data_IF_999880866701
#
_entry.id   IF_999880866701
#
_cell.length_a   1.000
_cell.length_b   1.000
_cell.length_c   1.000
_cell.angle_alpha   90.00
_cell.angle_beta   90.00
_cell.angle_gamma   90.00
#
_symmetry.space_group_name_H-M   'P 1'
#
loop_
_entity.id
_entity.type
_entity.pdbx_description
1 polymer ?
#
# COMPACT_ATOMS: atom_id res chain seq x y z
N UNK A 1 3.23 -20.11 -6.84
CA UNK A 1 3.29 -19.08 -5.77
C UNK A 1 2.20 -17.99 -6.40
N UNK A 2 1.05 -17.42 -5.84
CA UNK A 2 0.10 -16.58 -6.21
C UNK A 2 0.68 -15.50 -7.30
N UNK A 3 0.51 -14.72 -8.08
CA UNK A 3 1.08 -13.74 -8.97
C UNK A 3 0.42 -12.57 -8.53
N UNK A 4 1.46 -12.11 -7.52
CA UNK A 4 1.25 -9.84 -7.16
C UNK A 4 1.72 -9.42 -7.94
N UNK A 5 0.99 -8.50 -7.86
CA UNK A 5 1.44 -6.93 -8.84
C UNK A 5 1.26 -5.80 -8.03
N UNK A 6 2.48 -5.23 -7.94
CA UNK A 6 2.34 -3.34 -6.97
C UNK A 6 1.92 -2.43 -8.17
N UNK A 7 1.14 -1.66 -8.19
CA UNK A 7 0.53 -0.61 -8.78
C UNK A 7 1.27 0.40 -7.52
N UNK A 8 1.99 1.31 -8.25
CA UNK A 8 2.60 2.69 -6.92
C UNK A 8 1.46 3.88 -7.10
N UNK A 9 0.83 3.76 -6.45
CA UNK A 9 -0.12 5.06 -6.25
C UNK A 9 0.42 6.37 -6.12
N UNK A 10 1.90 6.51 -5.17
CA UNK A 10 2.22 7.64 -5.08
C UNK A 10 3.77 7.19 -5.18
N UNK A 11 4.19 8.84 -4.71
CA UNK A 11 6.20 8.56 -4.82
C UNK A 11 6.76 9.89 -3.92
N UNK A 12 7.44 10.30 -3.42
CA UNK A 12 7.96 10.92 -2.83
C UNK A 12 9.53 10.77 -2.65
N UNK A 13 10.75 11.18 -2.58
CA UNK A 13 11.73 10.80 -2.57
C UNK A 13 12.55 10.15 -0.90
N UNK A 14 11.52 9.84 -0.17
CA UNK A 14 11.59 9.51 1.13
C UNK A 14 10.37 7.88 1.49
N UNK A 15 9.21 8.39 0.68
CA UNK A 15 7.82 7.26 0.91
C UNK A 15 7.82 6.87 -0.81
N UNK A 16 6.83 5.86 -0.41
CA UNK A 16 6.19 5.06 -2.03
C UNK A 16 5.17 3.95 -0.85
N UNK A 17 3.74 4.36 -1.75
CA UNK A 17 2.71 3.84 -1.26
C UNK A 17 2.02 2.68 -2.90
N UNK A 18 1.93 1.69 -2.62
CA UNK A 18 2.19 0.72 -3.36
C UNK A 18 0.53 -0.21 -3.24
N UNK A 19 -0.42 0.10 -4.32
CA UNK A 19 -1.51 -1.30 -4.12
C UNK A 19 -1.25 -2.39 -4.47
N UNK A 20 -1.14 -3.26 -3.78
CA UNK A 20 -1.42 -4.96 -4.19
C UNK A 20 -2.34 -5.68 -4.76
N UNK A 21 -2.09 -6.29 -6.08
CA UNK A 21 -3.01 -6.75 -6.59
C UNK A 21 -2.76 -8.11 -6.91
N UNK A 22 -3.65 -8.89 -7.09
CA UNK A 22 -3.90 -10.67 -7.54
C UNK A 22 -4.84 -11.02 -8.61
N UNK A 23 -5.18 -11.45 -9.76
CA UNK A 23 -5.37 -11.86 -10.64
C UNK A 23 -6.63 -10.96 -11.11
N UNK A 24 -5.81 -9.23 -11.18
CA UNK A 24 -6.68 -7.94 -11.18
C UNK A 24 -7.49 -7.47 -10.35
N UNK A 25 -7.65 -8.20 -8.81
CA UNK A 25 -8.35 -8.12 -7.51
C UNK A 25 -7.48 -7.39 -6.69
N UNK A 26 -7.87 -6.03 -5.63
CA UNK A 26 -6.85 -5.24 -5.35
C UNK A 26 -7.07 -5.80 -3.87
N UNK A 27 -5.51 -6.98 -3.45
CA UNK A 27 -5.76 -7.55 -2.33
C UNK A 27 -4.64 -7.13 -1.00
N UNK A 28 -4.47 -5.47 -1.18
CA UNK A 28 -3.86 -4.76 -0.22
C UNK A 28 -3.06 -3.21 -0.70
N UNK A 29 -2.63 -2.79 0.56
CA UNK A 29 -1.38 -1.83 0.28
C UNK A 29 -0.37 -1.68 0.78
N UNK A 30 0.89 -1.56 0.20
CA UNK A 30 2.27 -1.42 1.42
C UNK A 30 2.34 0.10 0.90
N UNK A 31 3.01 0.80 2.27
CA UNK A 31 3.35 2.07 2.04
C UNK A 31 4.86 1.71 2.94
N UNK A 32 5.84 2.17 2.30
CA UNK A 32 6.94 1.97 2.12
C UNK A 32 7.81 3.48 2.67
N UNK A 33 8.13 3.84 3.83
CA UNK A 33 9.20 4.62 4.23
C UNK A 33 11.07 4.54 4.26
N UNK A 34 11.61 5.06 3.28
CA UNK A 34 12.98 4.83 3.54
C UNK A 34 13.66 5.95 4.52
N UNK A 35 14.49 5.32 5.15
CA UNK A 35 15.18 6.19 6.04
C UNK A 35 16.85 6.23 6.12
N UNK A 36 17.40 6.59 6.78
CA UNK A 36 18.82 6.69 6.44
C UNK A 36 19.86 5.45 6.14
N UNK A 37 19.06 4.73 6.71
CA UNK A 37 19.62 2.97 7.01
C UNK A 37 18.67 1.77 7.25
N UNK A 38 17.19 2.25 7.43
CA UNK A 38 16.00 1.20 7.61
C UNK A 38 14.86 2.02 7.06
N UNK A 39 14.37 0.45 6.31
CA UNK A 39 13.21 0.67 5.66
C UNK A 39 11.97 0.32 6.29
N UNK A 40 10.84 0.76 6.80
CA UNK A 40 9.62 0.50 6.57
C UNK A 40 8.91 0.27 6.41
N UNK A 41 8.16 -0.73 6.05
CA UNK A 41 6.90 -0.85 6.11
C UNK A 41 5.64 -1.22 6.65
N UNK A 42 4.42 -0.68 6.08
CA UNK A 42 3.06 -0.49 6.84
C UNK A 42 2.47 -1.43 5.68
N UNK A 43 1.94 -2.83 5.59
CA UNK A 43 1.18 -3.41 5.01
C UNK A 43 -0.03 -3.92 5.60
N UNK A 44 -1.45 -3.45 4.47
CA UNK A 44 -2.73 -3.99 5.46
C UNK A 44 -3.37 -4.82 3.89
N UNK A 45 -3.20 -6.08 4.43
CA UNK A 45 -3.57 -6.97 3.78
C UNK A 45 -5.57 -7.61 4.34
N UNK A 46 -6.71 -8.31 3.60
CA UNK A 46 -7.48 -8.47 3.94
C UNK A 46 -7.61 -9.49 4.91
N UNK A 47 -8.53 -9.96 5.65
CA UNK A 47 -8.53 -11.29 6.80
C UNK A 47 -8.70 -12.11 6.02
N UNK A 48 -8.77 -12.74 5.10
CA UNK A 48 -8.81 -13.82 4.22
C UNK A 48 -7.44 -14.42 4.09
N UNK A 49 -5.91 -13.82 3.81
CA UNK A 49 -4.84 -13.93 3.98
C UNK A 49 -4.72 -14.87 5.05
N UNK A 50 -4.00 -16.10 4.90
CA UNK A 50 -3.01 -16.68 5.92
C UNK A 50 -1.54 -16.36 5.56
N UNK A 51 -1.07 -16.93 6.76
CA UNK A 51 0.34 -16.12 7.51
C UNK A 51 0.97 -16.73 6.78
N UNK A 52 1.25 -17.61 5.66
CA UNK A 52 2.02 -18.37 4.86
C UNK A 52 2.03 -16.97 3.64
N UNK A 53 1.04 -16.93 2.92
CA UNK A 53 0.71 -15.56 1.91
C UNK A 53 1.01 -14.54 2.48
N UNK A 54 0.97 -14.14 3.84
CA UNK A 54 1.61 -12.43 4.39
C UNK A 54 3.00 -12.83 3.76
N UNK A 55 4.23 -14.30 4.49
CA UNK A 55 5.40 -14.09 4.51
C UNK A 55 5.96 -13.85 3.06
N UNK A 56 4.90 -14.53 1.78
CA UNK A 56 5.36 -14.71 0.46
C UNK A 56 4.99 -13.32 0.19
N UNK A 57 3.99 -12.57 0.25
CA UNK A 57 4.21 -10.83 0.20
C UNK A 57 5.49 -10.13 0.75
N UNK A 58 5.33 -10.57 1.97
CA UNK A 58 6.54 -9.94 2.53
C UNK A 58 8.26 -10.10 1.74
N UNK A 59 8.66 -11.47 1.24
CA UNK A 59 9.39 -11.49 0.66
C UNK A 59 9.55 -10.42 -0.53
N UNK A 60 8.09 -10.91 -1.37
CA UNK A 60 8.14 -10.00 -2.90
C UNK A 60 8.26 -8.45 -2.80
N UNK A 61 7.83 -8.34 -1.87
CA UNK A 61 7.90 -6.49 -1.42
C UNK A 61 9.60 -6.24 -1.16
N UNK A 62 10.01 -7.44 -0.63
CA UNK A 62 11.83 -6.86 -0.37
C UNK A 62 12.27 -7.26 -1.76
N UNK A 63 11.93 -7.80 -2.44
CA UNK A 63 12.46 -8.51 -3.62
C UNK A 63 12.49 -7.62 -4.60
N UNK A 64 11.03 -7.13 -4.94
CA UNK A 64 10.73 -6.25 -5.84
C UNK A 64 10.49 -4.60 -6.08
N UNK A 65 10.42 -4.02 -4.30
CA UNK A 65 10.74 -2.54 -4.13
C UNK A 65 11.33 -2.17 -3.66
N UNK A 66 12.18 -3.04 -2.70
CA UNK A 66 13.11 -2.48 -1.44
C UNK A 66 14.51 -2.93 -2.21
N UNK A 67 14.64 -4.22 -2.84
CA UNK A 67 16.25 -4.21 -3.21
C UNK A 67 16.23 -3.79 -4.81
N UNK A 68 15.58 -3.17 -5.37
CA UNK A 68 15.28 -2.60 -6.51
C UNK A 68 15.36 -0.93 -6.03
N UNK A 69 15.13 -0.14 -5.12
CA UNK A 69 15.16 1.25 -4.90
C UNK A 69 16.52 1.56 -4.53
N UNK A 70 16.93 2.75 -4.86
CA UNK A 70 18.05 3.68 -4.59
C UNK A 70 18.70 3.68 -3.46
N UNK A 71 17.60 3.77 -2.85
CA UNK A 71 17.80 4.06 -0.94
C UNK A 71 18.88 2.99 -0.39
N UNK A 72 19.53 3.85 0.68
CA UNK A 72 20.45 2.55 1.22
C UNK A 72 19.48 1.84 2.23
N UNK A 73 20.09 0.38 2.25
CA UNK A 73 19.18 -0.36 3.99
C UNK A 73 20.32 -1.27 4.21
N UNK A 74 20.46 -1.21 5.26
CA UNK A 74 20.89 -1.99 6.25
C UNK A 74 19.66 -3.33 6.69
N UNK A 75 18.18 -2.68 6.93
CA UNK A 75 17.30 -3.37 7.56
C UNK A 75 16.21 -3.06 6.99
N UNK A 76 15.34 -4.04 7.10
CA UNK A 76 13.77 -3.81 6.82
C UNK A 76 12.29 -4.69 7.87
N UNK A 77 12.24 -3.75 8.09
CA UNK A 77 10.86 -3.80 9.42
C UNK A 77 9.60 -3.79 8.54
N UNK A 78 8.66 -4.87 8.92
CA UNK A 78 7.35 -4.64 8.17
C UNK A 78 6.87 -4.93 9.22
N UNK A 79 5.45 -3.25 9.24
CA UNK A 79 4.18 -4.29 10.57
C UNK A 79 2.76 -4.17 9.92
N UNK A 80 2.05 -5.44 9.92
CA UNK A 80 1.46 -6.01 9.09
C UNK A 80 0.02 -5.83 9.60
N UNK A 81 -0.95 -5.14 9.14
CA UNK A 81 -2.32 -5.19 9.68
C UNK A 81 -3.56 -6.03 8.96
N UNK A 82 -4.01 -6.77 9.12
CA UNK A 82 -4.64 -7.94 8.52
C UNK A 82 -6.55 -7.24 9.16
N UNK A 83 -7.26 -6.61 8.17
CA UNK A 83 -8.45 -6.24 8.36
C UNK A 83 -9.43 -5.81 7.09
N UNK A 84 -10.36 -4.84 7.09
CA UNK A 84 -11.35 -4.75 5.67
C UNK A 84 -11.22 -3.35 5.60
N UNK A 85 -10.65 -3.00 4.17
CA UNK A 85 -11.11 -1.57 3.88
C UNK A 85 -12.74 -1.62 3.91
N UNK A 86 -12.85 0.07 4.72
CA UNK A 86 -14.13 0.42 5.06
C UNK A 86 -15.16 1.45 3.41
N UNK A 87 -14.02 2.20 2.98
CA UNK A 87 -14.14 3.13 2.29
C UNK A 87 -12.74 4.12 2.01
N UNK A 88 -12.92 4.68 1.02
CA UNK A 88 -12.35 5.65 0.49
C UNK A 88 -12.71 6.99 0.37
N UNK A 89 -11.99 8.44 0.93
CA UNK A 89 -12.38 9.32 1.13
C UNK A 89 -11.58 10.45 0.65
N UNK A 90 -11.64 11.26 0.05
CA UNK A 90 -11.31 12.55 -0.83
C UNK A 90 -11.92 13.76 -0.57
N UNK A 91 -11.20 15.01 -0.58
CA UNK A 91 -11.60 16.20 -0.57
C UNK A 91 -12.37 16.47 -1.83
N UNK A 92 -12.38 15.99 -3.20
CA UNK A 92 -13.12 15.73 -4.11
C UNK A 92 -14.30 14.90 -4.35
N UNK A 93 -14.12 14.11 -3.49
CA UNK A 93 -15.45 13.13 -3.21
C UNK A 93 -16.76 13.82 -2.10
N UNK A 94 -16.15 15.04 -1.64
CA UNK A 94 -17.01 15.69 -0.13
C UNK A 94 -17.33 17.04 -1.18
N UNK A 95 -16.50 17.79 -2.30
CA UNK A 95 -16.83 18.87 -2.65
C UNK A 95 -17.76 18.90 -3.64
N UNK A 96 -17.97 17.67 -4.60
CA UNK A 96 -19.35 17.39 -5.43
C UNK A 96 -20.95 17.76 -4.93
N UNK A 97 -20.61 17.13 -3.12
CA UNK A 97 -21.94 16.90 -2.55
C UNK A 97 -22.74 18.59 -2.16
N UNK A 98 -21.35 19.65 -2.11
CA UNK A 98 -21.68 20.71 -1.35
C UNK A 98 -22.58 21.77 -2.15
N UNK A 99 -21.59 21.37 -3.72
CA UNK A 99 -22.07 22.18 -4.78
C UNK A 99 -23.44 22.40 -5.54
N UNK A 100 -23.81 21.11 -4.94
CA UNK A 100 -25.49 20.71 -5.66
C UNK A 100 -26.49 21.43 -4.92
N UNK A 101 -26.14 21.19 -3.48
CA UNK A 101 -26.95 21.98 -2.69
C UNK A 101 -26.85 23.96 -2.66
N UNK A 102 -25.89 24.28 -2.93
CA UNK A 102 -25.94 25.59 -3.30
C UNK A 102 -26.64 26.19 -4.54
N UNK A 103 -26.88 25.08 -5.44
CA UNK A 103 -27.40 26.10 -6.81
C UNK A 103 -29.26 25.77 -6.75
N UNK A 104 -29.63 25.19 -5.92
CA UNK A 104 -30.96 25.14 -5.45
C UNK A 104 -31.57 25.96 -4.44
N UNK A 105 -31.16 27.57 -4.17
CA UNK A 105 -31.47 28.48 -3.52
C UNK A 105 -31.55 29.86 -4.61
#
# INVERSE_FOLDING_TARGET
>A
MPDYTFERQARTPFSEVHTIRQDDEKIGQVDLHFGSSMVYATLLVPERLTEDEIMDLVDLIDEDLVATSDMPRDDFVVTVYQGRETGVYSDEVFGEEELEEEEEE
#
